data_IF_152975835495
#
_entry.id   IF_152975835495
#
_cell.length_a   1.000
_cell.length_b   1.000
_cell.length_c   1.000
_cell.angle_alpha   90.00
_cell.angle_beta   90.00
_cell.angle_gamma   90.00
#
_symmetry.space_group_name_H-M   'P 1'
#
loop_
_entity.id
_entity.type
_entity.pdbx_description
1 polymer ?
2 non-polymer ?
3 non-polymer ?
4 water ?
#
# COMPACT_ATOMS: atom_id res chain seq x y z
N UNK A 24 -15.97 0.61 -10.27
CA UNK A 24 -16.14 -0.82 -10.10
C UNK A 24 -15.12 -1.41 -9.14
N UNK A 25 -14.78 -2.69 -9.36
CA UNK A 25 -13.89 -3.39 -8.45
C UNK A 25 -12.52 -2.72 -8.36
N UNK A 26 -12.07 -2.08 -9.44
CA UNK A 26 -10.75 -1.47 -9.46
C UNK A 26 -10.60 -0.40 -8.39
N UNK A 27 -11.71 0.17 -7.90
CA UNK A 27 -11.64 1.17 -6.85
C UNK A 27 -11.25 0.59 -5.50
N UNK A 28 -11.30 -0.74 -5.35
CA UNK A 28 -10.77 -1.38 -4.15
C UNK A 28 -9.27 -1.51 -4.18
N UNK A 29 -8.62 -1.10 -5.26
CA UNK A 29 -7.18 -1.29 -5.38
C UNK A 29 -6.46 -0.50 -4.29
N UNK A 30 -5.28 -1.00 -3.91
CA UNK A 30 -4.44 -0.27 -2.98
C UNK A 30 -4.37 -0.82 -1.58
N UNK A 31 -4.07 0.06 -0.62
CA UNK A 31 -3.69 -0.33 0.74
C UNK A 31 -4.91 -0.42 1.65
N UNK A 32 -5.02 -1.55 2.36
CA UNK A 32 -6.07 -1.75 3.35
C UNK A 32 -5.45 -2.24 4.65
N UNK A 33 -6.18 -2.06 5.75
CA UNK A 33 -5.74 -2.45 7.07
C UNK A 33 -6.83 -3.25 7.77
N UNK A 34 -6.49 -4.45 8.23
CA UNK A 34 -7.47 -5.25 8.96
C UNK A 34 -7.74 -4.72 10.34
N UNK A 35 -9.03 -4.67 10.67
CA UNK A 35 -9.50 -4.11 11.93
C UNK A 35 -10.14 -5.18 12.82
N UNK A 36 -10.96 -6.06 12.25
CA UNK A 36 -11.68 -7.01 13.09
C UNK A 36 -12.11 -8.21 12.25
N UNK A 37 -12.32 -9.32 12.96
CA UNK A 37 -12.76 -10.59 12.40
C UNK A 37 -13.95 -11.06 13.20
N UNK A 38 -14.71 -12.00 12.65
CA UNK A 38 -15.79 -12.63 13.39
C UNK A 38 -16.03 -14.00 12.80
N UNK A 39 -16.49 -14.93 13.64
CA UNK A 39 -16.77 -16.25 13.11
C UNK A 39 -17.71 -16.98 14.06
N UNK A 40 -18.48 -17.93 13.50
CA UNK A 40 -19.20 -18.82 14.41
C UNK A 40 -18.35 -19.98 14.89
N UNK A 41 -17.10 -20.09 14.42
CA UNK A 41 -16.15 -21.10 14.88
C UNK A 41 -14.95 -20.32 15.42
N UNK A 42 -14.88 -20.16 16.75
CA UNK A 42 -13.87 -19.28 17.34
C UNK A 42 -12.45 -19.69 16.97
N UNK A 43 -12.17 -20.99 16.80
CA UNK A 43 -10.82 -21.44 16.47
C UNK A 43 -10.32 -20.81 15.18
N UNK A 44 -11.22 -20.49 14.25
CA UNK A 44 -10.81 -19.95 12.96
C UNK A 44 -10.17 -18.57 13.10
N UNK A 45 -10.46 -17.83 14.16
CA UNK A 45 -9.97 -16.47 14.28
C UNK A 45 -9.19 -16.26 15.57
N UNK A 46 -8.83 -17.34 16.24
CA UNK A 46 -7.88 -17.27 17.34
C UNK A 46 -6.54 -16.80 16.80
N UNK A 47 -5.58 -16.44 17.67
CA UNK A 47 -4.31 -15.91 17.15
C UNK A 47 -3.63 -16.85 16.16
N UNK A 48 -3.81 -18.16 16.30
CA UNK A 48 -3.22 -19.16 15.42
C UNK A 48 -4.14 -19.62 14.30
N UNK A 49 -5.34 -19.05 14.18
CA UNK A 49 -6.37 -19.67 13.38
C UNK A 49 -6.22 -19.41 11.89
N UNK A 50 -6.93 -20.25 11.12
CA UNK A 50 -6.85 -20.23 9.66
C UNK A 50 -7.09 -18.85 9.09
N UNK A 51 -8.02 -18.11 9.67
CA UNK A 51 -8.43 -16.84 9.10
C UNK A 51 -7.92 -15.65 9.90
N UNK A 52 -6.98 -15.89 10.82
CA UNK A 52 -6.33 -14.78 11.52
C UNK A 52 -5.15 -14.35 10.64
N UNK A 53 -5.48 -13.51 9.64
CA UNK A 53 -4.51 -13.01 8.69
C UNK A 53 -4.79 -11.53 8.47
N UNK A 54 -3.77 -10.82 7.98
CA UNK A 54 -3.86 -9.39 7.80
C UNK A 54 -3.83 -9.07 6.32
N UNK A 55 -4.78 -8.24 5.88
CA UNK A 55 -4.75 -7.74 4.51
C UNK A 55 -3.61 -6.75 4.39
N UNK A 56 -3.00 -6.70 3.22
CA UNK A 56 -2.07 -5.62 2.89
C UNK A 56 -2.61 -4.78 1.75
N UNK A 57 -2.75 -5.35 0.56
CA UNK A 57 -3.16 -4.57 -0.60
C UNK A 57 -4.06 -5.41 -1.49
N UNK A 58 -4.84 -4.73 -2.32
CA UNK A 58 -5.72 -5.40 -3.25
C UNK A 58 -5.57 -4.76 -4.64
N UNK A 59 -5.96 -5.53 -5.63
CA UNK A 59 -5.93 -5.09 -7.02
C UNK A 59 -7.00 -5.87 -7.78
N UNK A 60 -7.45 -5.30 -8.90
CA UNK A 60 -8.44 -5.96 -9.74
C UNK A 60 -7.81 -6.29 -11.08
N UNK A 61 -7.90 -7.55 -11.49
CA UNK A 61 -7.32 -8.03 -12.73
C UNK A 61 -8.29 -9.04 -13.34
N UNK A 62 -8.83 -8.70 -14.52
CA UNK A 62 -9.83 -9.53 -15.18
C UNK A 62 -11.15 -9.52 -14.43
N UNK A 63 -11.41 -8.47 -13.64
CA UNK A 63 -12.57 -8.47 -12.78
C UNK A 63 -12.49 -9.43 -11.61
N UNK A 64 -11.38 -10.14 -11.45
CA UNK A 64 -11.13 -10.92 -10.24
C UNK A 64 -10.48 -10.03 -9.19
N UNK A 65 -10.73 -10.36 -7.93
CA UNK A 65 -10.18 -9.59 -6.82
C UNK A 65 -8.89 -10.25 -6.34
N UNK A 66 -7.78 -9.54 -6.44
CA UNK A 66 -6.49 -10.06 -6.00
C UNK A 66 -6.11 -9.40 -4.68
N UNK A 67 -5.50 -10.17 -3.80
CA UNK A 67 -5.18 -9.64 -2.50
C UNK A 67 -3.91 -10.25 -1.96
N UNK A 68 -3.02 -9.41 -1.46
CA UNK A 68 -1.85 -9.88 -0.73
C UNK A 68 -2.18 -9.86 0.74
N UNK A 69 -2.00 -11.00 1.41
CA UNK A 69 -2.26 -11.09 2.83
C UNK A 69 -0.97 -11.46 3.55
N UNK A 70 -0.96 -11.19 4.85
CA UNK A 70 0.19 -11.47 5.71
C UNK A 70 -0.24 -12.50 6.74
N UNK A 71 0.51 -13.59 6.83
CA UNK A 71 0.14 -14.72 7.67
C UNK A 71 1.14 -14.81 8.82
N UNK A 72 0.71 -14.57 10.07
CA UNK A 72 1.65 -14.67 11.20
C UNK A 72 2.09 -16.09 11.44
N UNK A 73 3.39 -16.26 11.71
CA UNK A 73 3.96 -17.60 11.86
C UNK A 73 5.17 -17.51 12.79
N UNK A 74 4.91 -17.61 14.09
CA UNK A 74 5.95 -17.83 15.10
C UNK A 74 6.97 -16.70 15.13
N UNK A 75 6.48 -15.46 15.10
CA UNK A 75 7.34 -14.30 15.04
C UNK A 75 7.72 -13.88 13.63
N UNK A 76 7.76 -14.83 12.70
CA UNK A 76 7.91 -14.52 11.29
C UNK A 76 6.54 -14.34 10.64
N UNK A 77 6.53 -13.86 9.40
CA UNK A 77 5.29 -13.61 8.68
C UNK A 77 5.49 -13.88 7.20
N UNK A 78 4.51 -14.54 6.59
CA UNK A 78 4.55 -14.93 5.20
C UNK A 78 3.57 -14.05 4.42
N UNK A 79 4.01 -13.54 3.28
CA UNK A 79 3.11 -12.81 2.38
C UNK A 79 2.61 -13.77 1.31
N UNK A 80 1.28 -13.87 1.19
CA UNK A 80 0.65 -14.77 0.22
C UNK A 80 -0.27 -13.94 -0.67
N UNK A 81 -0.21 -14.18 -1.97
CA UNK A 81 -1.10 -13.56 -2.94
C UNK A 81 -2.25 -14.52 -3.21
N UNK A 82 -3.49 -14.04 -3.01
CA UNK A 82 -4.70 -14.81 -3.25
C UNK A 82 -5.51 -14.17 -4.36
N UNK A 83 -6.33 -14.98 -5.04
CA UNK A 83 -7.29 -14.48 -6.01
C UNK A 83 -8.68 -14.99 -5.64
N UNK A 84 -9.62 -14.07 -5.50
CA UNK A 84 -11.03 -14.40 -5.37
C UNK A 84 -11.65 -14.22 -6.75
N UNK A 85 -12.13 -15.32 -7.33
CA UNK A 85 -12.59 -15.30 -8.71
C UNK A 85 -14.05 -14.92 -8.79
N UNK A 86 -14.38 -14.07 -9.76
CA UNK A 86 -15.77 -13.68 -9.96
C UNK A 86 -16.63 -14.90 -10.26
N UNK A 87 -17.90 -14.79 -9.89
CA UNK A 87 -18.90 -15.81 -10.16
C UNK A 87 -20.07 -15.17 -10.89
N UNK A 88 -21.06 -15.99 -11.23
CA UNK A 88 -22.23 -15.47 -11.93
C UNK A 88 -23.04 -14.53 -11.07
N UNK A 89 -22.81 -14.54 -9.76
CA UNK A 89 -23.55 -13.72 -8.80
C UNK A 89 -22.78 -12.45 -8.49
N UNK A 90 -23.43 -11.30 -8.63
CA UNK A 90 -22.78 -10.04 -8.29
C UNK A 90 -22.35 -10.04 -6.83
N UNK A 91 -21.11 -9.61 -6.60
CA UNK A 91 -20.50 -9.45 -5.28
C UNK A 91 -20.23 -10.76 -4.58
N UNK A 92 -20.27 -11.89 -5.28
CA UNK A 92 -19.90 -13.19 -4.74
C UNK A 92 -18.67 -13.69 -5.49
N UNK A 93 -17.70 -14.23 -4.76
CA UNK A 93 -16.44 -14.67 -5.34
C UNK A 93 -16.08 -16.06 -4.82
N UNK A 94 -15.36 -16.82 -5.65
CA UNK A 94 -14.80 -18.11 -5.25
C UNK A 94 -13.38 -17.90 -4.77
N UNK A 95 -13.09 -18.31 -3.53
CA UNK A 95 -11.75 -18.16 -2.97
C UNK A 95 -11.34 -19.47 -2.35
N UNK A 96 -10.23 -20.04 -2.82
CA UNK A 96 -9.67 -21.25 -2.22
C UNK A 96 -8.64 -20.84 -1.17
N UNK A 97 -8.94 -21.11 0.10
CA UNK A 97 -8.05 -20.77 1.21
C UNK A 97 -8.53 -21.57 2.42
N UNK A 98 -7.76 -22.57 2.83
CA UNK A 98 -8.21 -23.48 3.89
C UNK A 98 -9.59 -24.02 3.55
N UNK A 99 -9.72 -24.53 2.33
CA UNK A 99 -10.97 -25.06 1.84
C UNK A 99 -11.61 -24.12 0.83
N UNK A 100 -12.83 -24.44 0.45
CA UNK A 100 -13.53 -23.58 -0.49
C UNK A 100 -14.30 -22.51 0.26
N UNK A 101 -14.24 -21.27 -0.24
CA UNK A 101 -14.97 -20.15 0.32
C UNK A 101 -15.89 -19.50 -0.71
N UNK A 102 -17.14 -19.30 -0.32
CA UNK A 102 -18.02 -18.36 -1.02
C UNK A 102 -17.80 -17.02 -0.32
N UNK A 103 -17.10 -16.11 -1.01
CA UNK A 103 -16.74 -14.81 -0.46
C UNK A 103 -17.73 -13.75 -0.95
N UNK A 104 -18.33 -13.03 -0.02
CA UNK A 104 -19.32 -12.00 -0.35
C UNK A 104 -18.79 -10.63 0.05
N UNK A 105 -18.88 -9.66 -0.87
CA UNK A 105 -18.63 -8.28 -0.52
C UNK A 105 -19.93 -7.71 0.03
N UNK A 106 -19.99 -7.51 1.34
CA UNK A 106 -21.25 -7.20 2.00
C UNK A 106 -21.54 -5.71 2.03
N UNK A 107 -20.52 -4.91 2.31
CA UNK A 107 -20.67 -3.47 2.44
C UNK A 107 -19.33 -2.84 2.12
N UNK A 108 -19.33 -1.76 1.33
CA UNK A 108 -18.04 -1.19 0.96
C UNK A 108 -18.22 0.27 0.58
N UNK A 109 -17.28 1.08 1.04
CA UNK A 109 -16.99 2.38 0.46
C UNK A 109 -15.53 2.32 0.04
N UNK A 110 -15.22 2.27 -1.27
CA UNK A 110 -13.85 1.99 -1.68
C UNK A 110 -12.83 2.93 -1.10
N UNK A 111 -13.23 4.09 -0.58
CA UNK A 111 -12.31 5.07 -0.04
C UNK A 111 -12.27 5.08 1.48
N UNK A 112 -12.94 4.14 2.16
CA UNK A 112 -12.91 4.14 3.61
C UNK A 112 -12.93 2.75 4.26
N UNK A 113 -13.83 1.87 3.83
CA UNK A 113 -13.94 0.59 4.55
C UNK A 113 -14.55 -0.49 3.67
N UNK A 114 -14.32 -1.73 4.07
CA UNK A 114 -14.79 -2.89 3.32
C UNK A 114 -15.14 -3.97 4.33
N UNK A 115 -16.35 -4.52 4.22
CA UNK A 115 -16.76 -5.66 5.04
C UNK A 115 -17.04 -6.82 4.12
N UNK A 116 -16.37 -7.94 4.34
CA UNK A 116 -16.70 -9.15 3.60
C UNK A 116 -17.02 -10.26 4.57
N UNK A 117 -17.73 -11.27 4.07
CA UNK A 117 -17.84 -12.50 4.83
C UNK A 117 -17.76 -13.67 3.88
N UNK A 118 -17.42 -14.83 4.41
CA UNK A 118 -17.17 -16.01 3.62
C UNK A 118 -17.90 -17.18 4.27
N UNK A 119 -18.47 -18.02 3.44
CA UNK A 119 -18.91 -19.33 3.90
C UNK A 119 -17.81 -20.31 3.54
N UNK A 120 -17.17 -20.87 4.57
CA UNK A 120 -15.99 -21.71 4.43
C UNK A 120 -16.38 -23.19 4.53
N UNK A 121 -15.98 -23.98 3.54
CA UNK A 121 -16.20 -25.42 3.53
C UNK A 121 -14.85 -26.11 3.64
N UNK A 122 -14.63 -26.80 4.76
CA UNK A 122 -13.32 -27.43 5.01
C UNK A 122 -13.53 -28.72 5.81
N UNK A 123 -13.14 -29.85 5.23
CA UNK A 123 -13.17 -31.14 5.95
C UNK A 123 -14.51 -31.37 6.64
N UNK A 124 -15.58 -31.33 5.86
CA UNK A 124 -16.93 -31.56 6.33
C UNK A 124 -17.40 -30.55 7.38
N UNK A 125 -16.67 -29.47 7.59
CA UNK A 125 -17.13 -28.37 8.43
C UNK A 125 -17.57 -27.23 7.55
N UNK A 126 -18.62 -26.52 7.95
CA UNK A 126 -19.04 -25.30 7.29
C UNK A 126 -19.08 -24.20 8.32
N UNK A 127 -18.42 -23.09 8.01
CA UNK A 127 -18.29 -22.00 8.97
C UNK A 127 -18.52 -20.68 8.26
N UNK A 128 -18.88 -19.68 9.05
CA UNK A 128 -19.02 -18.29 8.62
C UNK A 128 -17.86 -17.47 9.18
N UNK A 129 -17.17 -16.70 8.33
CA UNK A 129 -16.07 -15.84 8.75
C UNK A 129 -16.28 -14.45 8.15
N UNK A 130 -16.20 -13.41 8.97
CA UNK A 130 -16.36 -12.04 8.49
C UNK A 130 -15.09 -11.24 8.80
N UNK A 131 -14.87 -10.17 8.04
CA UNK A 131 -13.59 -9.46 8.09
C UNK A 131 -13.88 -7.99 7.77
N UNK A 132 -13.41 -7.09 8.63
CA UNK A 132 -13.51 -5.64 8.41
C UNK A 132 -12.12 -5.08 8.13
N UNK A 133 -11.99 -4.29 7.07
CA UNK A 133 -10.75 -3.57 6.81
C UNK A 133 -11.05 -2.11 6.49
N UNK A 134 -10.10 -1.24 6.78
CA UNK A 134 -10.27 0.19 6.55
C UNK A 134 -9.08 0.75 5.79
N UNK A 135 -9.31 1.92 5.16
CA UNK A 135 -8.21 2.63 4.52
C UNK A 135 -7.31 3.35 5.52
N UNK A 136 -7.88 3.83 6.63
CA UNK A 136 -7.18 4.71 7.56
C UNK A 136 -7.32 4.14 8.97
N UNK A 137 -6.23 3.60 9.53
CA UNK A 137 -6.34 2.90 10.80
C UNK A 137 -6.77 3.83 11.92
N UNK A 138 -6.45 5.11 11.83
CA UNK A 138 -6.88 6.02 12.89
C UNK A 138 -8.40 6.15 12.94
N UNK A 139 -9.12 5.68 11.92
CA UNK A 139 -10.56 5.73 11.85
C UNK A 139 -11.22 4.38 12.12
N UNK A 140 -10.47 3.40 12.62
CA UNK A 140 -11.01 2.05 12.70
C UNK A 140 -12.23 1.99 13.60
N UNK A 141 -12.23 2.78 14.68
CA UNK A 141 -13.39 2.87 15.56
C UNK A 141 -14.64 3.33 14.81
N UNK A 142 -14.47 4.09 13.73
CA UNK A 142 -15.64 4.63 13.03
C UNK A 142 -16.49 3.54 12.41
N UNK A 143 -15.88 2.40 12.07
CA UNK A 143 -16.54 1.39 11.25
C UNK A 143 -16.78 0.08 11.97
N UNK A 144 -16.26 -0.08 13.19
CA UNK A 144 -16.60 -1.27 13.96
C UNK A 144 -18.10 -1.43 14.15
N UNK A 145 -18.88 -0.38 14.41
CA UNK A 145 -20.34 -0.56 14.50
C UNK A 145 -20.97 -1.07 13.22
N UNK A 146 -20.55 -0.58 12.04
CA UNK A 146 -21.09 -1.13 10.81
C UNK A 146 -20.77 -2.62 10.69
N UNK A 147 -19.56 -3.02 11.11
CA UNK A 147 -19.20 -4.43 11.12
C UNK A 147 -20.07 -5.22 12.09
N UNK A 148 -20.26 -4.70 13.31
CA UNK A 148 -21.13 -5.39 14.25
C UNK A 148 -22.53 -5.59 13.68
N UNK A 149 -23.03 -4.63 12.90
CA UNK A 149 -24.36 -4.75 12.34
C UNK A 149 -24.41 -5.81 11.23
N UNK A 150 -23.41 -5.85 10.35
CA UNK A 150 -23.36 -6.91 9.34
C UNK A 150 -23.28 -8.27 10.02
N UNK A 151 -22.42 -8.40 11.02
CA UNK A 151 -22.30 -9.65 11.77
C UNK A 151 -23.66 -10.07 12.32
N UNK A 152 -24.39 -9.14 12.94
CA UNK A 152 -25.74 -9.47 13.40
C UNK A 152 -26.61 -9.99 12.27
N UNK A 153 -26.57 -9.34 11.11
CA UNK A 153 -27.46 -9.71 10.02
C UNK A 153 -27.15 -11.11 9.49
N UNK A 154 -25.89 -11.56 9.59
CA UNK A 154 -25.56 -12.91 9.17
C UNK A 154 -25.55 -13.89 10.34
N UNK A 155 -26.06 -13.47 11.50
CA UNK A 155 -26.31 -14.39 12.58
C UNK A 155 -25.21 -14.56 13.58
N UNK A 156 -24.17 -13.73 13.51
CA UNK A 156 -23.14 -13.79 14.53
C UNK A 156 -23.49 -12.81 15.64
N UNK A 157 -22.99 -13.06 16.84
CA UNK A 157 -23.21 -12.11 17.92
C UNK A 157 -21.92 -11.37 18.26
N UNK A 158 -22.07 -10.32 19.05
CA UNK A 158 -20.96 -9.39 19.26
C UNK A 158 -19.77 -10.05 19.95
N UNK A 159 -20.02 -11.07 20.77
CA UNK A 159 -18.92 -11.75 21.43
C UNK A 159 -18.17 -12.71 20.51
N UNK A 160 -18.61 -12.86 19.27
CA UNK A 160 -17.87 -13.65 18.29
C UNK A 160 -16.98 -12.78 17.41
N UNK A 161 -16.83 -11.50 17.76
CA UNK A 161 -15.98 -10.57 17.05
C UNK A 161 -14.63 -10.48 17.77
N UNK A 162 -13.56 -10.47 16.99
CA UNK A 162 -12.21 -10.23 17.53
C UNK A 162 -11.70 -8.95 16.91
N UNK A 163 -11.30 -8.00 17.77
CA UNK A 163 -10.67 -6.76 17.31
C UNK A 163 -9.17 -6.97 17.33
N UNK A 164 -8.51 -6.51 16.27
CA UNK A 164 -7.12 -6.87 15.99
C UNK A 164 -6.12 -5.84 16.49
N UNK A 165 -6.57 -4.84 17.26
CA UNK A 165 -5.69 -3.76 17.66
C UNK A 165 -4.58 -4.18 18.62
N UNK A 166 -4.70 -5.33 19.27
CA UNK A 166 -3.62 -5.80 20.16
C UNK A 166 -2.68 -6.76 19.45
N UNK A 167 -2.92 -7.06 18.18
CA UNK A 167 -2.15 -8.05 17.42
C UNK A 167 -1.27 -7.30 16.42
N UNK A 168 -0.03 -7.01 16.83
CA UNK A 168 0.91 -6.29 15.98
C UNK A 168 1.91 -7.21 15.29
N UNK A 169 1.61 -8.50 15.20
CA UNK A 169 2.45 -9.40 14.42
C UNK A 169 2.53 -8.91 12.98
N UNK A 170 3.60 -9.30 12.29
CA UNK A 170 3.81 -8.87 10.91
C UNK A 170 3.98 -7.35 10.79
N UNK A 171 4.35 -6.68 11.89
CA UNK A 171 4.37 -5.22 11.86
C UNK A 171 5.35 -4.69 10.82
N UNK A 172 6.46 -5.40 10.60
CA UNK A 172 7.40 -4.99 9.56
C UNK A 172 6.75 -4.92 8.19
N UNK A 173 5.89 -5.88 7.88
CA UNK A 173 5.24 -5.94 6.57
C UNK A 173 3.99 -5.08 6.50
N UNK A 174 3.42 -4.66 7.62
CA UNK A 174 2.16 -3.95 7.63
C UNK A 174 2.32 -2.43 7.57
N UNK A 175 3.51 -1.94 7.26
CA UNK A 175 3.70 -0.52 6.97
C UNK A 175 3.53 -0.24 5.47
N UNK B 24 -7.74 14.04 -2.07
CA UNK B 24 -7.20 13.17 -3.09
C UNK B 24 -5.88 12.51 -2.70
N UNK B 25 -5.10 13.21 -1.85
CA UNK B 25 -3.80 12.70 -1.45
C UNK B 25 -3.90 11.32 -0.81
N UNK B 26 -4.98 11.06 -0.07
CA UNK B 26 -5.14 9.79 0.62
C UNK B 26 -5.03 8.61 -0.33
N UNK B 27 -5.33 8.81 -1.61
CA UNK B 27 -5.22 7.74 -2.59
C UNK B 27 -3.79 7.32 -2.85
N UNK B 28 -2.81 8.16 -2.51
CA UNK B 28 -1.41 7.81 -2.67
C UNK B 28 -0.93 6.82 -1.60
N UNK B 29 -1.77 6.51 -0.62
CA UNK B 29 -1.31 5.70 0.49
C UNK B 29 -0.92 4.30 0.04
N UNK B 30 0.00 3.70 0.78
CA UNK B 30 0.38 2.31 0.59
C UNK B 30 1.78 2.18 0.02
N UNK B 31 2.04 1.01 -0.55
CA UNK B 31 3.37 0.65 -1.00
C UNK B 31 3.65 1.14 -2.41
N UNK B 32 4.84 1.71 -2.59
CA UNK B 32 5.34 2.15 -3.88
C UNK B 32 6.75 1.60 -4.08
N UNK B 33 7.19 1.56 -5.33
CA UNK B 33 8.53 1.08 -5.67
C UNK B 33 9.23 2.11 -6.53
N UNK B 34 10.47 2.45 -6.16
CA UNK B 34 11.24 3.40 -6.97
C UNK B 34 11.76 2.73 -8.24
N UNK B 35 11.55 3.40 -9.38
CA UNK B 35 11.91 2.89 -10.69
C UNK B 35 13.07 3.66 -11.31
N UNK B 36 13.07 4.99 -11.18
CA UNK B 36 14.10 5.76 -11.84
C UNK B 36 14.21 7.12 -11.18
N UNK B 37 15.39 7.72 -11.32
CA UNK B 37 15.68 9.06 -10.83
C UNK B 37 16.26 9.88 -11.97
N UNK B 38 16.25 11.20 -11.80
CA UNK B 38 16.94 12.07 -12.76
C UNK B 38 17.36 13.34 -12.04
N UNK B 39 18.44 13.95 -12.53
CA UNK B 39 18.92 15.17 -11.91
C UNK B 39 19.81 15.91 -12.90
N UNK B 40 19.86 17.23 -12.72
CA UNK B 40 20.88 18.01 -13.40
C UNK B 40 22.22 17.98 -12.70
N UNK B 41 22.31 17.39 -11.51
CA UNK B 41 23.54 17.25 -10.74
C UNK B 41 23.75 15.75 -10.52
N UNK B 42 24.56 15.12 -11.36
CA UNK B 42 24.65 13.65 -11.32
C UNK B 42 25.05 13.14 -9.93
N UNK B 43 25.83 13.92 -9.17
CA UNK B 43 26.28 13.46 -7.86
C UNK B 43 25.10 13.14 -6.94
N UNK B 44 23.98 13.81 -7.14
CA UNK B 44 22.84 13.63 -6.24
C UNK B 44 22.19 12.25 -6.39
N UNK B 45 22.34 11.60 -7.54
CA UNK B 45 21.66 10.34 -7.77
C UNK B 45 22.63 9.21 -8.09
N UNK B 46 23.93 9.45 -7.87
CA UNK B 46 24.92 8.36 -7.93
C UNK B 46 24.61 7.33 -6.85
N UNK B 47 25.29 6.18 -6.84
CA UNK B 47 24.89 5.11 -5.91
C UNK B 47 24.86 5.51 -4.45
N UNK B 48 25.69 6.44 -4.01
CA UNK B 48 25.64 6.87 -2.61
C UNK B 48 25.25 8.33 -2.48
N UNK B 49 24.51 8.85 -3.48
CA UNK B 49 24.11 10.25 -3.46
C UNK B 49 22.93 10.54 -2.54
N UNK B 50 22.81 11.83 -2.20
CA UNK B 50 21.76 12.30 -1.30
C UNK B 50 20.38 11.79 -1.69
N UNK B 51 20.09 11.73 -2.98
CA UNK B 51 18.73 11.40 -3.42
C UNK B 51 18.64 10.00 -4.00
N UNK B 52 19.69 9.20 -3.89
CA UNK B 52 19.65 7.79 -4.21
C UNK B 52 19.02 7.08 -3.02
N UNK B 53 17.70 7.21 -2.92
CA UNK B 53 16.91 6.59 -1.86
C UNK B 53 15.67 5.98 -2.52
N UNK B 54 15.10 4.98 -1.85
CA UNK B 54 14.00 4.20 -2.38
C UNK B 54 12.73 4.46 -1.57
N UNK B 55 11.62 4.71 -2.27
CA UNK B 55 10.36 4.85 -1.57
C UNK B 55 9.95 3.49 -1.02
N UNK B 56 9.39 3.50 0.18
CA UNK B 56 8.78 2.34 0.79
C UNK B 56 7.27 2.48 0.78
N UNK B 57 6.75 3.56 1.37
CA UNK B 57 5.31 3.74 1.49
C UNK B 57 5.01 5.23 1.65
N UNK B 58 3.75 5.58 1.35
CA UNK B 58 3.27 6.93 1.56
C UNK B 58 1.94 6.89 2.29
N UNK B 59 1.62 8.03 2.89
CA UNK B 59 0.31 8.26 3.51
C UNK B 59 0.07 9.76 3.54
N UNK B 60 -1.20 10.12 3.74
CA UNK B 60 -1.61 11.52 3.79
C UNK B 60 -2.26 11.79 5.14
N UNK B 61 -1.94 12.95 5.72
CA UNK B 61 -2.51 13.33 7.01
C UNK B 61 -2.55 14.86 7.07
N UNK B 62 -3.76 15.40 7.21
CA UNK B 62 -3.96 16.85 7.29
C UNK B 62 -3.54 17.55 6.00
N UNK B 63 -3.68 16.89 4.86
CA UNK B 63 -3.23 17.45 3.61
C UNK B 63 -1.73 17.44 3.40
N UNK B 64 -0.95 16.94 4.34
CA UNK B 64 0.48 16.74 4.16
C UNK B 64 0.76 15.35 3.62
N UNK B 65 1.78 15.25 2.78
CA UNK B 65 2.22 13.96 2.25
C UNK B 65 3.31 13.41 3.15
N UNK B 66 3.07 12.23 3.72
CA UNK B 66 4.04 11.54 4.55
C UNK B 66 4.62 10.38 3.76
N UNK B 67 5.92 10.15 3.92
CA UNK B 67 6.50 9.04 3.18
C UNK B 67 7.64 8.39 3.94
N UNK B 68 7.73 7.07 3.88
CA UNK B 68 8.89 6.36 4.42
C UNK B 68 9.82 6.05 3.27
N UNK B 69 11.09 6.40 3.41
CA UNK B 69 12.10 6.07 2.42
C UNK B 69 13.10 5.13 3.06
N UNK B 70 13.82 4.41 2.21
CA UNK B 70 14.89 3.51 2.64
C UNK B 70 16.20 4.03 2.08
N UNK B 71 17.18 4.20 2.95
CA UNK B 71 18.46 4.79 2.59
C UNK B 71 19.52 3.71 2.67
N UNK B 72 20.22 3.39 1.58
CA UNK B 72 21.28 2.38 1.66
C UNK B 72 22.42 2.86 2.53
N UNK B 73 22.96 1.93 3.33
CA UNK B 73 23.99 2.29 4.31
C UNK B 73 24.76 1.02 4.68
N UNK B 74 25.85 0.77 3.97
CA UNK B 74 26.77 -0.31 4.34
C UNK B 74 26.04 -1.63 4.54
N UNK B 75 25.68 -2.30 3.46
CA UNK B 75 25.02 -3.59 3.56
C UNK B 75 23.74 -3.60 4.38
N UNK B 76 23.15 -2.43 4.61
CA UNK B 76 21.93 -2.31 5.40
C UNK B 76 21.24 -1.01 5.00
N UNK B 77 19.91 -0.99 5.07
CA UNK B 77 19.12 0.17 4.71
C UNK B 77 18.35 0.69 5.92
N UNK B 78 18.37 2.01 6.09
CA UNK B 78 17.66 2.69 7.16
C UNK B 78 16.33 3.21 6.62
N UNK B 79 15.25 2.93 7.34
CA UNK B 79 13.95 3.48 7.02
C UNK B 79 13.77 4.82 7.73
N UNK B 80 13.41 5.86 6.97
CA UNK B 80 13.31 7.22 7.48
C UNK B 80 11.93 7.76 7.08
N UNK B 81 11.23 8.36 8.05
CA UNK B 81 9.93 8.96 7.78
C UNK B 81 10.09 10.45 7.48
N UNK B 82 9.58 10.87 6.34
CA UNK B 82 9.63 12.27 5.91
C UNK B 82 8.23 12.83 5.80
N UNK B 83 8.13 14.15 5.91
CA UNK B 83 6.87 14.85 5.74
C UNK B 83 7.06 15.98 4.74
N UNK B 84 6.24 15.99 3.70
CA UNK B 84 6.19 17.08 2.74
C UNK B 84 4.94 17.90 3.04
N UNK B 85 5.14 19.13 3.53
CA UNK B 85 4.05 19.94 4.05
C UNK B 85 3.32 20.69 2.94
N UNK B 86 1.99 20.75 3.06
CA UNK B 86 1.20 21.47 2.07
C UNK B 86 1.60 22.94 2.00
N UNK B 87 1.37 23.55 0.84
CA UNK B 87 1.64 24.97 0.64
C UNK B 87 0.44 25.64 -0.02
N UNK B 88 0.58 26.94 -0.27
CA UNK B 88 -0.49 27.70 -0.92
C UNK B 88 -0.77 27.24 -2.34
N UNK B 89 0.11 26.42 -2.93
CA UNK B 89 0.01 25.98 -4.31
C UNK B 89 -0.40 24.51 -4.36
N UNK B 90 -1.41 24.20 -5.18
CA UNK B 90 -1.83 22.82 -5.33
C UNK B 90 -0.69 21.99 -5.91
N UNK B 91 -0.43 20.83 -5.29
CA UNK B 91 0.55 19.85 -5.75
C UNK B 91 1.99 20.27 -5.49
N UNK B 92 2.21 21.36 -4.76
CA UNK B 92 3.55 21.80 -4.37
C UNK B 92 3.69 21.64 -2.86
N UNK B 93 4.80 21.06 -2.43
CA UNK B 93 5.00 20.70 -1.03
C UNK B 93 6.37 21.17 -0.57
N UNK B 94 6.49 21.45 0.73
CA UNK B 94 7.75 21.84 1.37
C UNK B 94 8.36 20.61 2.01
N UNK B 95 9.52 20.18 1.54
CA UNK B 95 10.19 19.02 2.11
C UNK B 95 11.60 19.38 2.50
N UNK B 96 11.93 19.21 3.78
CA UNK B 96 13.31 19.39 4.26
C UNK B 96 14.03 18.05 4.18
N UNK B 97 15.07 18.00 3.36
CA UNK B 97 15.84 16.77 3.13
C UNK B 97 17.07 17.13 2.32
N UNK B 98 18.24 17.12 2.96
CA UNK B 98 19.48 17.59 2.33
C UNK B 98 19.25 18.96 1.71
N UNK B 99 18.70 19.87 2.50
CA UNK B 99 18.38 21.21 2.07
C UNK B 99 16.88 21.39 1.99
N UNK B 100 16.48 22.53 1.44
CA UNK B 100 15.07 22.79 1.24
C UNK B 100 14.64 22.32 -0.13
N UNK B 101 13.50 21.63 -0.20
CA UNK B 101 12.96 21.18 -1.47
C UNK B 101 11.57 21.73 -1.68
N UNK B 102 11.35 22.35 -2.83
CA UNK B 102 10.02 22.55 -3.37
C UNK B 102 9.69 21.27 -4.14
N UNK B 103 8.78 20.47 -3.60
CA UNK B 103 8.42 19.18 -4.16
C UNK B 103 7.11 19.31 -4.93
N UNK B 104 7.13 18.89 -6.20
CA UNK B 104 5.97 19.00 -7.09
C UNK B 104 5.49 17.60 -7.46
N UNK B 105 4.20 17.34 -7.29
CA UNK B 105 3.62 16.14 -7.87
C UNK B 105 3.28 16.45 -9.32
N UNK B 106 4.03 15.87 -10.26
CA UNK B 106 3.89 16.21 -11.66
C UNK B 106 2.80 15.40 -12.36
N UNK B 107 2.79 14.08 -12.15
CA UNK B 107 1.81 13.18 -12.75
C UNK B 107 1.55 12.04 -11.80
N UNK B 108 0.29 11.61 -11.71
CA UNK B 108 0.00 10.47 -10.85
C UNK B 108 -1.23 9.75 -11.36
N UNK B 109 -1.14 8.42 -11.36
CA UNK B 109 -2.33 7.57 -11.33
C UNK B 109 -2.22 6.77 -10.04
N UNK B 110 -3.06 7.04 -9.02
CA UNK B 110 -2.88 6.39 -7.71
C UNK B 110 -2.81 4.88 -7.78
N UNK B 111 -3.29 4.29 -8.86
CA UNK B 111 -3.30 2.85 -9.00
C UNK B 111 -2.08 2.29 -9.72
N UNK B 112 -1.20 3.13 -10.26
CA UNK B 112 -0.11 2.56 -11.04
C UNK B 112 1.23 3.30 -10.93
N UNK B 113 1.23 4.63 -10.97
CA UNK B 113 2.53 5.31 -11.01
C UNK B 113 2.42 6.74 -10.53
N UNK B 114 3.58 7.31 -10.16
CA UNK B 114 3.64 8.66 -9.66
C UNK B 114 5.00 9.25 -10.04
N UNK B 115 4.99 10.46 -10.59
CA UNK B 115 6.23 11.17 -10.92
C UNK B 115 6.26 12.46 -10.12
N UNK B 116 7.35 12.69 -9.39
CA UNK B 116 7.52 13.96 -8.71
C UNK B 116 8.86 14.55 -9.12
N UNK B 117 9.01 15.85 -8.89
CA UNK B 117 10.32 16.48 -9.00
C UNK B 117 10.44 17.55 -7.92
N UNK B 118 11.68 17.83 -7.55
CA UNK B 118 12.00 18.71 -6.44
C UNK B 118 13.03 19.71 -6.92
N UNK B 119 12.82 20.98 -6.61
CA UNK B 119 13.89 21.98 -6.69
C UNK B 119 14.57 21.98 -5.34
N UNK B 120 15.83 21.55 -5.32
CA UNK B 120 16.60 21.38 -4.10
C UNK B 120 17.52 22.58 -3.91
N UNK B 121 17.45 23.19 -2.73
CA UNK B 121 18.32 24.32 -2.38
C UNK B 121 19.20 23.85 -1.24
N UNK B 122 20.50 23.73 -1.49
CA UNK B 122 21.43 23.23 -0.50
C UNK B 122 22.74 23.99 -0.65
N UNK B 123 23.14 24.70 0.42
CA UNK B 123 24.41 25.42 0.46
C UNK B 123 24.77 26.13 -0.84
N UNK B 124 23.98 27.14 -1.18
CA UNK B 124 24.20 27.96 -2.37
C UNK B 124 24.06 27.18 -3.67
N UNK B 125 23.68 25.91 -3.59
CA UNK B 125 23.44 25.13 -4.80
C UNK B 125 21.94 24.99 -5.02
N UNK B 126 21.54 25.03 -6.27
CA UNK B 126 20.14 24.77 -6.63
C UNK B 126 20.17 23.66 -7.66
N UNK B 127 19.40 22.60 -7.40
CA UNK B 127 19.41 21.45 -8.29
C UNK B 127 17.99 20.98 -8.51
N UNK B 128 17.80 20.22 -9.59
CA UNK B 128 16.52 19.65 -9.95
C UNK B 128 16.63 18.13 -9.86
N UNK B 129 15.73 17.49 -9.12
CA UNK B 129 15.75 16.04 -8.95
C UNK B 129 14.35 15.52 -9.24
N UNK B 130 14.26 14.47 -10.05
CA UNK B 130 12.99 13.86 -10.38
C UNK B 130 12.99 12.38 -10.00
N UNK B 131 11.81 11.81 -9.78
CA UNK B 131 11.68 10.46 -9.23
C UNK B 131 10.42 9.80 -9.79
N UNK B 132 10.56 8.58 -10.32
CA UNK B 132 9.43 7.79 -10.79
C UNK B 132 9.22 6.61 -9.86
N UNK B 133 7.98 6.39 -9.44
CA UNK B 133 7.66 5.22 -8.63
C UNK B 133 6.39 4.55 -9.17
N UNK B 134 6.26 3.25 -8.91
CA UNK B 134 5.12 2.49 -9.42
C UNK B 134 4.55 1.64 -8.30
N UNK B 135 3.31 1.19 -8.51
CA UNK B 135 2.68 0.26 -7.58
C UNK B 135 3.15 -1.18 -7.79
N UNK B 136 3.49 -1.53 -9.02
CA UNK B 136 3.75 -2.92 -9.40
C UNK B 136 5.02 -2.94 -10.25
N UNK B 137 6.09 -3.50 -9.72
CA UNK B 137 7.37 -3.45 -10.41
C UNK B 137 7.34 -4.17 -11.75
N UNK B 138 6.32 -5.00 -12.01
CA UNK B 138 6.16 -5.62 -13.31
C UNK B 138 5.71 -4.63 -14.38
N UNK B 139 5.32 -3.41 -14.01
CA UNK B 139 4.93 -2.38 -14.97
C UNK B 139 5.95 -1.25 -15.06
N UNK B 140 7.14 -1.42 -14.49
CA UNK B 140 8.10 -0.31 -14.44
C UNK B 140 8.49 0.13 -15.84
N UNK B 141 8.64 -0.81 -16.77
CA UNK B 141 8.92 -0.46 -18.16
C UNK B 141 7.75 0.26 -18.81
N UNK B 142 6.54 0.13 -18.24
CA UNK B 142 5.39 0.78 -18.84
C UNK B 142 5.42 2.29 -18.62
N UNK B 143 5.98 2.74 -17.50
CA UNK B 143 5.92 4.15 -17.16
C UNK B 143 7.25 4.88 -17.22
N UNK B 144 8.35 4.17 -17.47
CA UNK B 144 9.60 4.85 -17.76
C UNK B 144 9.46 5.86 -18.89
N UNK B 145 8.75 5.58 -20.00
CA UNK B 145 8.59 6.62 -21.04
C UNK B 145 7.87 7.85 -20.53
N UNK B 146 6.83 7.69 -19.72
CA UNK B 146 6.16 8.84 -19.11
C UNK B 146 7.16 9.71 -18.36
N UNK B 147 8.07 9.06 -17.63
CA UNK B 147 9.09 9.77 -16.86
C UNK B 147 10.05 10.52 -17.79
N UNK B 148 10.51 9.84 -18.84
CA UNK B 148 11.40 10.52 -19.79
C UNK B 148 10.75 11.79 -20.31
N UNK B 149 9.45 11.75 -20.58
CA UNK B 149 8.77 12.94 -21.10
C UNK B 149 8.70 14.06 -20.08
N UNK B 150 8.36 13.74 -18.82
CA UNK B 150 8.39 14.76 -17.78
C UNK B 150 9.78 15.34 -17.65
N UNK B 151 10.81 14.48 -17.66
CA UNK B 151 12.18 14.95 -17.53
C UNK B 151 12.51 15.96 -18.64
N UNK B 152 12.16 15.64 -19.89
CA UNK B 152 12.38 16.57 -20.98
C UNK B 152 11.65 17.89 -20.76
N UNK B 153 10.40 17.81 -20.25
CA UNK B 153 9.63 19.01 -20.01
C UNK B 153 10.29 19.94 -19.01
N UNK B 154 10.99 19.39 -18.01
CA UNK B 154 11.64 20.22 -17.00
C UNK B 154 13.11 20.46 -17.33
N UNK B 155 13.55 20.11 -18.54
CA UNK B 155 14.88 20.48 -18.99
C UNK B 155 15.98 19.48 -18.75
N UNK B 156 15.65 18.23 -18.43
CA UNK B 156 16.63 17.18 -18.21
C UNK B 156 16.65 16.24 -19.41
N UNK B 157 17.84 15.86 -19.87
CA UNK B 157 17.90 14.98 -21.02
C UNK B 157 17.98 13.52 -20.58
N UNK B 158 17.81 12.61 -21.53
CA UNK B 158 17.61 11.21 -21.19
C UNK B 158 18.84 10.63 -20.51
N UNK B 159 20.02 11.15 -20.82
CA UNK B 159 21.24 10.67 -20.20
C UNK B 159 21.40 11.15 -18.77
N UNK B 160 20.46 11.94 -18.26
CA UNK B 160 20.47 12.35 -16.86
C UNK B 160 19.53 11.50 -16.02
N UNK B 161 19.03 10.42 -16.58
CA UNK B 161 18.13 9.50 -15.90
C UNK B 161 18.94 8.29 -15.46
N UNK B 162 18.70 7.84 -14.22
CA UNK B 162 19.29 6.62 -13.71
C UNK B 162 18.16 5.65 -13.44
N UNK B 163 18.19 4.50 -14.11
CA UNK B 163 17.20 3.46 -13.90
C UNK B 163 17.67 2.53 -12.79
N UNK B 164 16.80 2.23 -11.84
CA UNK B 164 17.21 1.57 -10.61
C UNK B 164 17.11 0.05 -10.66
N UNK B 165 16.92 -0.54 -11.85
CA UNK B 165 16.69 -1.97 -11.96
C UNK B 165 17.88 -2.81 -11.54
N UNK B 166 19.09 -2.25 -11.52
CA UNK B 166 20.27 -2.98 -11.08
C UNK B 166 20.57 -2.77 -9.60
N UNK B 167 19.81 -1.91 -8.93
CA UNK B 167 20.10 -1.48 -7.57
C UNK B 167 19.01 -2.03 -6.66
N UNK B 168 19.22 -3.24 -6.15
CA UNK B 168 18.23 -3.89 -5.30
C UNK B 168 18.54 -3.74 -3.82
N UNK B 169 19.38 -2.77 -3.44
CA UNK B 169 19.56 -2.48 -2.03
C UNK B 169 18.22 -2.08 -1.43
N UNK B 170 17.97 -2.49 -0.19
CA UNK B 170 16.76 -2.08 0.51
C UNK B 170 15.58 -2.98 0.18
N UNK B 171 15.63 -3.68 -0.97
CA UNK B 171 14.59 -4.65 -1.27
C UNK B 171 14.42 -5.65 -0.13
N UNK B 172 15.52 -6.04 0.50
CA UNK B 172 15.53 -6.89 1.67
C UNK B 172 15.34 -6.16 2.98
N UNK B 173 15.06 -4.86 2.94
CA UNK B 173 14.77 -4.09 4.14
C UNK B 173 13.35 -3.53 4.14
N UNK B 174 12.52 -3.95 3.19
CA UNK B 174 11.15 -3.44 3.08
C UNK B 174 10.24 -4.12 4.09
X LIG C 1 -8.87 -10.08 -1.84
X LIG C 1 -8.83 -11.31 -0.98
X LIG C 1 -8.66 -12.58 -1.74
X LIG C 1 -8.95 -11.27 0.33
X LIG C 1 -8.98 -12.45 1.26
X LIG C 1 -9.48 -12.05 2.66
X LIG C 1 -9.62 -13.23 3.62
X LIG C 1 -8.47 -14.23 3.52
X LIG C 1 -9.70 -12.61 5.04
X LIG C 1 -9.60 -13.57 6.19
X LIG C 1 -9.85 -13.33 7.34
X LIG C 1 -7.98 -9.48 -1.73
X LIG C 1 -8.98 -10.33 -2.90
X LIG C 1 -9.72 -9.44 -1.58
X LIG C 1 -7.62 -12.76 -1.96
X LIG C 1 -9.22 -12.55 -2.68
X LIG C 1 -9.04 -13.42 -1.16
X LIG C 1 -9.04 -10.30 0.81
X LIG C 1 -7.98 -12.87 1.30
X LIG C 1 -9.61 -13.22 0.82
X LIG C 1 -8.78 -11.32 3.08
X LIG C 1 -10.42 -11.53 2.56
X LIG C 1 -10.54 -13.80 3.43
X LIG C 1 -8.47 -14.92 4.35
X LIG C 1 -7.51 -13.72 3.51
X LIG C 1 -8.54 -14.82 2.61
X LIG C 1 -10.64 -12.06 5.14
X LIG C 1 -8.93 -11.85 5.15
X LIG C 1 -9.24 -14.55 5.90
X LIG D 1 0.08 -1.68 18.88
X LIG E 1 7.62 12.53 1.23
X LIG E 1 8.28 12.14 -0.05
X LIG E 1 7.34 11.65 -1.12
X LIG E 1 9.59 12.14 -0.22
X LIG E 1 10.34 11.66 -1.41
X LIG E 1 11.80 12.14 -1.39
X LIG E 1 12.74 11.21 -2.16
X LIG E 1 12.10 10.74 -3.46
X LIG E 1 14.01 11.95 -2.54
X LIG E 1 15.00 11.17 -3.34
X LIG E 1 14.93 10.93 -4.51
X LIG E 1 6.56 12.25 1.25
X LIG E 1 7.66 13.60 1.40
X LIG E 1 8.08 12.06 2.09
X LIG E 1 7.24 12.40 -1.89
X LIG E 1 6.36 11.45 -0.69
X LIG E 1 7.72 10.73 -1.56
X LIG E 1 10.20 12.55 0.58
X LIG E 1 9.83 11.99 -2.32
X LIG E 1 10.29 10.58 -1.43
X LIG E 1 11.85 13.15 -1.81
X LIG E 1 12.13 12.25 -0.37
X LIG E 1 12.98 10.37 -1.51
X LIG E 1 12.80 10.17 -4.07
X LIG E 1 11.23 10.09 -3.28
X LIG E 1 11.74 11.56 -4.07
X LIG E 1 13.76 12.86 -3.09
X LIG E 1 14.50 12.31 -1.63
X LIG E 1 15.85 10.81 -2.75
X LIG F 1 16.79 -7.16 -9.31
#
# INVERSE_FOLDING_TARGET
MRGSHHHHHHTDPQEGNHEEPQGGLEELSGRWHSVALASNKSDLIKPWGHFRVFIHSMSAKDGNLHGDILIPQDGQCEKVSLTAFKTATSNKFDLEYWGHNDLYLAEVDPKSYLILYMINQYNDDTSLVAHLMVRDLSRQQDFLPAFESVCEDIGLHKDQIVVLSDDDRCQGSRD
MRGSHHHHHHTDPQEGNHEEPQGGLEELSGRWHSVALASNKSDLIKPWGHFRVFIHSMSAKDGNLHGDILIPQDGQCEKVSLTAFKTATSNKFDLEYWGHNDLYLAEVDPKSYLILYMINQYNDDTSLVAHLMVRDLSRQQDFLPAFESVCEDIGLHKDQIVVLSDDDRCQGSRD
ODM CAA CAB CAE CAC CAF CAG CAH CAD CAI CAJ OAK H1 H2 H3 H4 H5 H6 H7 H8 H9 H10 H11 H12 H13 H14 H15 H16 H17 H18
MG MG
ODM CAA CAB CAE CAC CAF CAG CAH CAD CAI CAJ OAK H1 H2 H3 H4 H5 H6 H7 H8 H9 H10 H11 H12 H13 H14 H15 H16 H17 H18
MG MG
#
